data_IF_570386858091
#
_entry.id   IF_570386858091
#
_cell.length_a   1.000
_cell.length_b   1.000
_cell.length_c   1.000
_cell.angle_alpha   90.00
_cell.angle_beta   90.00
_cell.angle_gamma   90.00
#
_symmetry.space_group_name_H-M   'P 1'
#
loop_
_entity.id
_entity.type
_entity.pdbx_description
1 polymer ?
#
# COMPACT_ATOMS: atom_id res chain seq x y z
N UNK A 1 8.06 42.80 -7.94
CA UNK A 1 7.56 41.35 -8.25
C UNK A 1 8.66 40.12 -7.34
N UNK A 2 7.74 39.52 -6.44
CA UNK A 2 9.10 38.48 -5.36
C UNK A 2 9.28 37.22 -5.90
N UNK A 3 10.34 36.65 -5.51
CA UNK A 3 10.66 35.65 -5.88
C UNK A 3 9.46 34.84 -5.49
N UNK A 4 9.73 33.39 -6.59
CA UNK A 4 8.90 32.27 -6.44
C UNK A 4 9.34 31.21 -5.42
N UNK A 5 8.64 30.89 -4.38
CA UNK A 5 9.12 29.58 -3.88
C UNK A 5 9.39 28.42 -4.18
N UNK A 6 10.48 27.85 -4.77
CA UNK A 6 10.56 26.62 -5.11
C UNK A 6 10.05 25.51 -4.44
N UNK A 7 9.69 25.38 -2.97
CA UNK A 7 9.52 24.56 -1.96
C UNK A 7 8.04 24.38 -2.68
N UNK A 8 6.86 25.20 -3.06
CA UNK A 8 5.70 24.75 -3.66
C UNK A 8 5.74 24.08 -4.60
N UNK A 9 6.45 24.21 -5.83
CA UNK A 9 6.09 23.37 -7.15
C UNK A 9 6.68 22.24 -6.81
N UNK A 10 7.65 21.55 -6.25
CA UNK A 10 8.24 20.28 -5.90
C UNK A 10 6.56 19.75 -5.49
N UNK A 11 5.61 20.65 -4.36
CA UNK A 11 4.43 19.34 -3.97
C UNK A 11 3.75 19.73 -5.12
N UNK A 12 3.73 20.35 -5.59
CA UNK A 12 2.49 20.19 -7.20
C UNK A 12 2.84 18.50 -7.88
N UNK A 13 4.22 19.07 -8.38
CA UNK A 13 4.72 17.93 -8.97
C UNK A 13 4.21 16.10 -8.55
N UNK A 14 4.60 16.01 -7.24
CA UNK A 14 3.56 14.83 -7.02
C UNK A 14 2.44 14.61 -7.31
N UNK A 15 1.78 15.51 -6.62
CA UNK A 15 0.05 15.53 -6.68
C UNK A 15 -0.09 14.99 -8.28
N UNK A 16 0.44 15.89 -9.50
CA UNK A 16 -0.41 15.49 -10.75
C UNK A 16 -0.14 14.36 -11.39
N UNK A 17 1.00 13.35 -11.00
CA UNK A 17 0.94 12.18 -11.81
C UNK A 17 1.24 10.89 -11.08
N UNK A 18 1.04 11.34 -9.80
CA UNK A 18 0.12 10.20 -8.89
C UNK A 18 -0.99 10.33 -8.89
N UNK A 19 -1.65 11.58 -8.83
CA UNK A 19 -3.20 11.72 -9.01
C UNK A 19 -3.71 11.31 -10.27
N UNK A 20 -2.78 11.39 -11.43
CA UNK A 20 -3.56 10.87 -12.67
C UNK A 20 -3.55 9.03 -13.05
N UNK A 21 -2.47 8.29 -12.17
CA UNK A 21 -2.39 6.67 -12.51
C UNK A 21 -3.29 6.17 -10.74
N UNK A 22 -3.09 7.48 -9.56
CA UNK A 22 -3.71 6.57 -8.80
C UNK A 22 -4.65 7.18 -8.32
N UNK A 23 -5.09 8.45 -8.95
CA UNK A 23 -6.97 8.65 -8.66
C UNK A 23 -7.91 8.13 -9.94
N UNK A 24 -7.10 7.34 -10.41
CA UNK A 24 -8.01 6.19 -11.12
C UNK A 24 -8.09 4.63 -10.19
N UNK A 25 -7.19 4.93 -9.42
CA UNK A 25 -7.49 3.85 -8.01
C UNK A 25 -8.56 4.43 -6.71
N UNK A 26 -8.11 5.78 -6.90
CA UNK A 26 -8.71 5.99 -5.49
C UNK A 26 -10.44 7.21 -6.07
N UNK A 27 -10.45 7.50 -7.25
CA UNK A 27 -11.65 8.57 -7.68
C UNK A 27 -12.95 8.32 -8.54
N UNK A 28 -12.62 6.62 -8.57
CA UNK A 28 -13.63 6.09 -9.53
C UNK A 28 -13.99 4.75 -8.29
N UNK A 29 -13.55 4.85 -7.18
CA UNK A 29 -13.86 3.29 -6.28
C UNK A 29 -14.44 3.94 -4.90
N UNK A 30 -15.60 3.36 -4.47
CA UNK A 30 -16.20 3.50 -3.07
C UNK A 30 -17.11 5.02 -2.89
N UNK A 31 -18.10 4.72 -3.10
CA UNK A 31 -19.08 4.97 -1.85
C UNK A 31 -20.62 4.46 -2.34
N UNK A 32 -20.90 3.93 -3.12
CA UNK A 32 -22.45 3.20 -2.92
C UNK A 32 -23.26 2.26 -3.97
N UNK A 33 -22.38 0.96 -4.03
CA UNK A 33 -23.04 -0.06 -4.61
C UNK A 33 -22.19 -1.15 -4.15
N UNK A 34 -21.91 -1.75 -3.12
CA UNK A 34 -21.53 -3.25 -2.79
C UNK A 34 -23.24 -4.30 -2.41
N UNK A 35 -24.11 -3.65 -3.62
CA UNK A 35 -24.93 -5.36 -3.80
C UNK A 35 -24.32 -5.29 -5.17
N UNK A 36 -23.96 -6.76 -4.74
CA UNK A 36 -24.59 -8.02 -5.90
C UNK A 36 -24.35 -7.71 -7.12
N UNK A 37 -24.83 -6.88 -8.06
CA UNK A 37 -25.11 -6.71 -9.35
C UNK A 37 -24.02 -6.49 -10.88
N UNK A 38 -23.13 -6.01 -10.48
CA UNK A 38 -21.96 -5.26 -11.33
C UNK A 38 -20.00 -5.86 -11.01
N UNK A 39 -20.10 -6.95 -10.36
CA UNK A 39 -18.76 -7.83 -10.92
C UNK A 39 -18.52 -7.83 -12.49
N UNK A 40 -19.54 -8.33 -13.57
CA UNK A 40 -19.67 -8.73 -14.84
C UNK A 40 -18.87 -7.32 -15.78
N UNK A 41 -18.83 -6.02 -15.44
CA UNK A 41 -18.40 -4.34 -15.85
C UNK A 41 -17.20 -4.53 -15.55
N UNK A 42 -16.79 -4.44 -14.05
CA UNK A 42 -15.18 -4.54 -13.92
C UNK A 42 -14.46 -5.37 -14.58
N UNK A 43 -14.73 -6.63 -15.01
CA UNK A 43 -14.34 -7.79 -16.03
C UNK A 43 -14.88 -7.46 -17.27
N UNK A 44 -15.22 -6.76 -18.13
CA UNK A 44 -15.41 -6.50 -19.13
C UNK A 44 -14.56 -4.90 -19.70
N UNK A 45 -14.38 -4.12 -18.47
CA UNK A 45 -13.40 -2.77 -19.28
C UNK A 45 -11.75 -3.54 -18.57
N UNK A 46 -11.86 -4.81 -17.37
CA UNK A 46 -10.85 -4.87 -17.49
C UNK A 46 -10.28 -6.46 -18.42
N UNK A 47 -11.56 -6.36 -19.54
CA UNK A 47 -11.65 -7.64 -20.41
C UNK A 47 -11.92 -6.91 -22.04
N UNK A 48 -10.95 -5.78 -22.25
CA UNK A 48 -11.00 -4.81 -23.74
C UNK A 48 -9.54 -4.56 -24.09
N UNK A 49 -8.43 -4.93 -23.15
CA UNK A 49 -7.36 -4.80 -23.25
C UNK A 49 -6.59 -6.22 -23.63
N UNK A 50 -7.51 -7.66 -23.66
CA UNK A 50 -6.85 -8.54 -24.07
C UNK A 50 -7.62 -8.71 -25.77
N UNK A 51 -6.47 -8.13 -26.67
CA UNK A 51 -6.54 -8.85 -27.84
C UNK A 51 -4.92 -8.06 -28.84
N UNK A 52 -4.91 -8.80 -28.98
CA UNK A 52 -3.35 -9.27 -30.03
C UNK A 52 -2.21 -8.23 -29.88
N UNK A 53 -1.50 -8.41 -28.92
CA UNK A 53 0.74 -9.10 -29.18
C UNK A 53 0.67 -9.79 -28.60
N UNK A 54 1.13 -11.06 -29.19
CA UNK A 54 1.65 -12.16 -28.95
C UNK A 54 3.22 -12.08 -28.29
N UNK A 55 3.82 -10.61 -29.02
CA UNK A 55 5.52 -10.34 -28.84
C UNK A 55 5.64 -9.66 -27.58
N UNK A 56 5.08 -10.22 -26.25
CA UNK A 56 5.10 -9.11 -25.26
C UNK A 56 4.98 -10.50 -24.15
N UNK A 57 6.14 -11.59 -24.37
CA UNK A 57 6.76 -12.48 -23.04
C UNK A 57 7.62 -11.34 -22.84
N UNK A 58 7.71 -10.55 -21.78
CA UNK A 58 8.16 -9.83 -20.99
C UNK A 58 8.45 -10.76 -19.72
N UNK A 59 9.19 -12.02 -19.72
CA UNK A 59 9.75 -12.31 -18.65
C UNK A 59 9.98 -11.46 -17.46
N UNK A 60 9.18 -11.23 -16.40
CA UNK A 60 9.97 -10.16 -15.37
C UNK A 60 10.48 -10.91 -14.77
N UNK A 61 11.60 -10.48 -14.66
CA UNK A 61 12.96 -11.61 -14.11
C UNK A 61 12.69 -10.72 -12.41
N UNK A 62 11.35 -11.08 -11.80
CA UNK A 62 12.06 -11.08 -10.61
C UNK A 62 12.94 -11.45 -9.89
N UNK A 63 13.61 -10.97 -9.22
CA UNK A 63 14.65 -11.40 -8.13
C UNK A 63 14.24 -12.32 -7.32
N UNK A 64 15.25 -13.40 -7.75
CA UNK A 64 15.31 -15.05 -7.15
C UNK A 64 15.35 -15.16 -5.74
N UNK A 65 15.16 -14.01 -4.59
CA UNK A 65 14.61 -13.52 -3.55
C UNK A 65 12.93 -12.62 -3.12
N UNK A 66 12.67 -12.48 -3.92
CA UNK A 66 11.75 -11.63 -4.14
C UNK A 66 10.36 -12.79 -3.79
N UNK A 67 10.05 -13.94 -5.47
CA UNK A 67 9.01 -14.33 -4.97
C UNK A 67 9.09 -15.29 -4.05
N UNK A 68 9.88 -16.28 -3.31
CA UNK A 68 9.70 -16.84 -2.24
C UNK A 68 9.94 -15.88 -0.94
N UNK A 69 9.93 -14.72 -1.11
CA UNK A 69 9.85 -13.82 -0.06
C UNK A 69 8.36 -13.73 0.19
N UNK A 70 7.45 -12.67 -0.90
CA UNK A 70 5.96 -12.49 -0.84
C UNK A 70 5.16 -13.97 -1.17
N UNK A 71 6.05 -14.92 -1.36
CA UNK A 71 5.27 -16.21 -0.90
C UNK A 71 5.29 -16.74 0.68
N UNK A 72 5.82 -16.60 1.56
CA UNK A 72 6.03 -16.65 2.51
C UNK A 72 5.22 -15.05 3.11
N UNK A 73 5.07 -14.09 2.93
CA UNK A 73 4.24 -13.45 3.48
C UNK A 73 2.60 -13.49 3.05
N UNK A 74 2.52 -14.40 1.66
CA UNK A 74 1.19 -14.07 1.55
C UNK A 74 0.48 -15.70 2.52
N UNK A 75 1.45 -16.74 2.78
CA UNK A 75 1.40 -17.74 3.25
C UNK A 75 1.18 -17.53 4.77
N UNK A 76 1.49 -16.56 5.17
CA UNK A 76 1.37 -16.13 7.01
C UNK A 76 0.30 -15.18 6.75
N UNK A 77 0.06 -14.56 5.92
CA UNK A 77 -1.22 -13.61 6.10
C UNK A 77 -2.60 -14.40 5.92
N UNK A 78 -2.12 -15.77 4.98
CA UNK A 78 -3.97 -16.24 4.61
C UNK A 78 -3.92 -17.18 6.22
N UNK A 79 -2.92 -17.71 6.90
CA UNK A 79 -2.93 -18.10 8.39
C UNK A 79 -3.50 -16.73 9.13
N UNK A 80 -3.27 -16.19 9.13
CA UNK A 80 -3.27 -15.15 10.43
C UNK A 80 -4.90 -14.38 9.89
N UNK A 81 -5.20 -14.46 8.61
CA UNK A 81 -6.41 -13.79 8.31
C UNK A 81 -7.56 -15.14 8.76
N UNK A 82 -7.42 -15.23 9.75
CA UNK A 82 -8.77 -16.47 10.42
C UNK A 82 -9.04 -15.34 11.39
N UNK A 83 -10.02 -14.64 11.51
CA UNK A 83 -10.61 -13.21 12.12
C UNK A 83 -12.15 -13.76 12.13
N UNK A 84 -12.70 -13.73 13.48
CA UNK A 84 -13.69 -13.94 14.44
C UNK A 84 -14.66 -12.83 15.01
N UNK A 85 -15.29 -12.38 15.01
CA UNK A 85 -15.96 -11.33 16.13
C UNK A 85 -16.35 -11.98 17.14
N UNK A 86 -15.46 -10.98 18.01
CA UNK A 86 -15.24 -10.52 19.46
C UNK A 86 -15.64 -9.23 20.54
N UNK A 87 -16.07 -9.67 21.19
CA UNK A 87 -16.74 -8.36 21.92
C UNK A 87 -15.05 -8.41 23.36
N UNK A 88 -15.38 -6.88 23.04
CA UNK A 88 -14.39 -6.42 24.13
C UNK A 88 -14.60 -7.39 25.73
N UNK A 89 -13.85 -7.91 26.75
CA UNK A 89 -13.90 -7.92 27.66
C UNK A 89 -13.64 -7.13 29.05
N UNK A 90 -13.37 -6.05 28.37
CA UNK A 90 -12.77 -5.34 29.46
C UNK A 90 -13.58 -3.99 29.68
N UNK A 91 -14.74 -3.63 28.39
CA UNK A 91 -15.56 -2.56 28.59
C UNK A 91 -16.86 -3.26 27.62
N UNK A 92 -17.90 -3.25 28.50
CA UNK A 92 -19.02 -3.55 28.04
C UNK A 92 -19.69 -3.20 26.97
N UNK A 93 -20.46 -3.59 25.67
CA UNK A 93 -20.87 -3.48 24.70
C UNK A 93 -19.84 -2.65 23.16
N UNK A 94 -18.63 -2.66 23.75
CA UNK A 94 -17.49 -1.90 22.94
C UNK A 94 -17.07 -3.71 21.98
N UNK A 95 -16.92 -3.52 20.44
CA UNK A 95 -16.36 -4.37 19.87
C UNK A 95 -14.79 -3.13 19.36
N UNK A 96 -13.73 -3.51 20.13
CA UNK A 96 -12.30 -2.68 19.56
C UNK A 96 -11.54 -3.61 18.69
N UNK A 97 -10.92 -2.94 17.96
CA UNK A 97 -9.43 -4.12 17.42
C UNK A 97 -8.34 -4.67 18.43
N UNK A 98 -8.71 -5.50 18.82
CA UNK A 98 -8.16 -6.16 20.56
C UNK A 98 -5.87 -5.86 19.94
N UNK A 99 -5.70 -5.99 18.81
CA UNK A 99 -4.62 -5.93 18.22
C UNK A 99 -3.79 -4.58 18.67
N UNK A 100 -5.04 -3.38 18.33
CA UNK A 100 -4.55 -2.01 18.81
C UNK A 100 -4.43 -1.65 20.18
N UNK A 101 -5.36 -2.40 21.41
CA UNK A 101 -5.89 -2.03 22.76
C UNK A 101 -5.22 -2.99 23.57
N UNK A 102 -4.62 -3.95 23.19
CA UNK A 102 -3.63 -4.69 24.28
C UNK A 102 -3.85 -5.16 25.26
N UNK A 103 -5.41 -4.91 25.65
CA UNK A 103 -5.88 -5.28 26.72
C UNK A 103 -5.37 -6.37 27.23
N UNK A 104 -5.60 -7.53 26.43
CA UNK A 104 -6.02 -9.14 27.09
C UNK A 104 -5.00 -9.60 25.86
N UNK A 105 -4.06 -10.29 26.59
CA UNK A 105 -2.87 -10.82 26.28
C UNK A 105 -3.02 -12.35 25.65
N UNK A 106 -4.00 -12.68 26.10
CA UNK A 106 -4.41 -13.91 25.55
C UNK A 106 -5.38 -14.10 24.74
N UNK A 107 -5.83 -12.97 23.71
CA UNK A 107 -6.31 -12.15 22.61
C UNK A 107 -5.01 -12.21 21.24
N UNK A 108 -4.14 -12.07 21.75
CA UNK A 108 -2.74 -12.05 21.08
C UNK A 108 -2.14 -13.23 20.57
N UNK A 109 -2.35 -13.08 19.30
CA UNK A 109 -0.74 -14.24 19.06
C UNK A 109 0.77 -13.39 18.43
N UNK A 110 1.54 -14.42 18.79
CA UNK A 110 2.71 -14.53 18.26
C UNK A 110 2.94 -13.26 17.19
N UNK A 111 3.74 -12.09 17.35
CA UNK A 111 4.03 -11.31 16.43
C UNK A 111 5.37 -12.08 15.50
N UNK A 112 5.03 -12.33 14.10
CA UNK A 112 6.03 -12.91 13.13
C UNK A 112 6.59 -11.55 12.76
N UNK A 113 7.75 -12.14 11.98
CA UNK A 113 8.50 -11.08 11.40
C UNK A 113 9.30 -11.86 10.32
N UNK A 114 8.62 -11.39 8.66
CA UNK A 114 9.09 -11.63 8.24
C UNK A 114 10.33 -10.79 7.29
N UNK A 115 11.38 -11.31 7.07
CA UNK A 115 12.36 -10.23 6.20
C UNK A 115 13.27 -10.55 4.92
N UNK A 116 13.00 -10.19 4.20
CA UNK A 116 13.99 -10.39 2.86
C UNK A 116 15.22 -10.25 3.17
N UNK A 117 16.07 -8.76 3.97
CA UNK A 117 17.16 -8.35 4.05
C UNK A 117 16.63 -7.58 5.09
N UNK A 118 17.66 -6.96 5.74
CA UNK A 118 18.13 -5.87 7.13
C UNK A 118 16.70 -4.60 6.90
N UNK A 119 16.74 -4.27 6.11
CA UNK A 119 16.05 -2.85 5.29
C UNK A 119 14.37 -3.20 5.01
N UNK A 120 14.37 -4.69 4.58
CA UNK A 120 13.16 -5.01 3.92
C UNK A 120 12.26 -6.03 4.73
N UNK A 121 11.31 -5.99 5.31
CA UNK A 121 10.52 -6.25 6.39
C UNK A 121 9.28 -6.10 6.58
N UNK A 122 8.44 -7.48 6.97
CA UNK A 122 7.53 -6.97 7.13
C UNK A 122 6.46 -7.76 8.61
N UNK A 123 5.82 -7.28 9.51
CA UNK A 123 5.88 -7.05 10.66
C UNK A 123 4.45 -7.89 10.64
N UNK A 124 3.82 -8.91 11.29
CA UNK A 124 2.39 -9.09 11.51
C UNK A 124 1.86 -10.03 12.68
N UNK A 125 1.39 -9.07 12.54
CA UNK A 125 0.34 -9.20 14.92
C UNK A 125 -0.74 -9.53 14.11
N UNK A 126 -1.44 -10.59 15.31
CA UNK A 126 -2.34 -10.98 14.40
C UNK A 126 -3.30 -10.95 16.36
N UNK A 127 -4.77 -11.05 16.20
CA UNK A 127 -4.95 -11.11 17.11
C UNK A 127 -6.71 -11.95 16.54
N UNK A 128 -7.58 -12.34 17.94
CA UNK A 128 -8.52 -13.04 17.27
C UNK A 128 -9.82 -12.35 16.35
N UNK A 129 -9.62 -11.15 16.49
CA UNK A 129 -10.72 -10.16 15.37
C UNK A 129 -10.06 -8.91 14.98
N UNK A 130 -8.54 -9.00 14.48
CA UNK A 130 -7.79 -7.77 13.96
C UNK A 130 -6.94 -8.77 13.75
N UNK A 131 -5.96 -8.42 12.52
CA UNK A 131 -4.71 -7.91 11.90
C UNK A 131 -3.89 -6.60 11.73
N UNK A 132 -2.78 -6.72 12.35
CA UNK A 132 -2.23 -5.68 12.03
C UNK A 132 -0.95 -5.83 11.37
N UNK A 133 -1.13 -5.45 9.91
CA UNK A 133 0.73 -5.68 8.96
C UNK A 133 1.16 -4.60 9.03
N UNK A 134 2.25 -4.35 9.31
CA UNK A 134 3.01 -3.27 9.11
C UNK A 134 4.38 -3.46 8.26
N UNK A 135 4.95 -2.83 6.73
CA UNK A 135 5.86 -2.84 5.98
C UNK A 135 7.00 -2.11 5.93
N UNK A 136 8.06 -2.80 6.25
CA UNK A 136 9.51 -1.71 5.50
C UNK A 136 9.40 -1.74 4.06
N UNK A 137 9.77 -0.70 3.46
CA UNK A 137 10.11 -1.01 1.99
C UNK A 137 12.02 -0.03 2.05
N UNK A 138 12.43 -0.98 0.64
CA UNK A 138 13.38 -1.05 0.84
C UNK A 138 13.59 0.48 0.42
N UNK A 139 14.91 0.98 0.78
CA UNK A 139 15.41 2.26 0.66
C UNK A 139 16.78 2.50 0.38
N UNK A 140 17.42 3.19 -1.29
CA UNK A 140 18.29 2.63 -1.47
C UNK A 140 19.58 4.16 -1.20
N UNK A 141 18.49 5.29 -1.17
CA UNK A 141 19.04 6.18 -1.87
C UNK A 141 18.20 7.25 -0.62
N UNK A 142 18.95 8.56 -0.32
CA UNK A 142 17.81 9.88 0.37
C UNK A 142 16.87 10.52 -0.07
N UNK A 143 17.01 10.45 -1.73
CA UNK A 143 15.75 10.48 -2.77
C UNK A 143 14.86 9.49 -2.69
N UNK A 144 15.16 8.52 -2.26
CA UNK A 144 13.82 7.31 -2.31
C UNK A 144 13.10 7.25 -0.75
N UNK A 145 13.84 7.54 -0.10
CA UNK A 145 13.63 8.04 1.52
C UNK A 145 12.44 8.82 1.33
N UNK A 146 12.81 9.99 1.04
CA UNK A 146 12.07 11.30 0.78
C UNK A 146 11.16 10.88 -0.21
N UNK A 147 11.20 10.19 -1.04
CA UNK A 147 10.27 9.86 -2.17
C UNK A 147 9.15 8.48 -1.20
N UNK A 148 9.39 7.96 -0.61
CA UNK A 148 9.02 6.80 0.06
C UNK A 148 7.77 7.58 1.25
N UNK A 149 8.30 8.48 2.09
CA UNK A 149 8.14 8.96 3.11
C UNK A 149 6.61 9.65 2.87
N UNK A 150 6.96 10.91 1.52
CA UNK A 150 5.96 11.41 0.88
C UNK A 150 4.92 10.67 0.31
N UNK A 151 5.47 9.64 -0.39
CA UNK A 151 4.16 8.81 -0.79
C UNK A 151 3.07 7.75 0.19
N UNK A 152 3.90 7.29 1.28
CA UNK A 152 2.94 6.87 1.98
C UNK A 152 2.10 7.62 2.79
N UNK A 153 2.50 8.93 3.20
CA UNK A 153 2.12 10.22 3.47
C UNK A 153 0.41 10.26 3.28
N UNK A 154 1.16 10.51 1.59
CA UNK A 154 -0.51 11.04 1.18
C UNK A 154 -1.00 9.87 0.63
N UNK A 155 -0.92 8.72 0.99
CA UNK A 155 -1.65 7.61 1.12
C UNK A 155 -2.52 7.26 2.29
N UNK A 156 -1.59 7.57 3.48
CA UNK A 156 -2.61 7.72 5.38
C UNK A 156 -3.57 8.93 4.89
N UNK A 157 -2.90 10.06 3.99
CA UNK A 157 -3.98 11.27 4.53
C UNK A 157 -5.25 10.79 3.80
N UNK A 158 -5.50 9.11 3.23
CA UNK A 158 -6.98 9.25 2.46
C UNK A 158 -7.30 8.02 2.91
N UNK A 159 -6.85 7.14 4.44
CA UNK A 159 -6.99 6.27 5.10
C UNK A 159 -8.36 6.38 5.50
N UNK A 160 -9.67 6.91 5.21
CA UNK A 160 -10.76 7.28 5.37
C UNK A 160 -11.51 6.74 3.73
N UNK A 161 -11.05 6.69 2.85
CA UNK A 161 -11.42 6.33 1.89
C UNK A 161 -11.09 4.87 1.45
N UNK A 162 -9.71 4.39 1.97
CA UNK A 162 -9.28 3.26 1.97
C UNK A 162 -9.12 2.48 3.47
N UNK A 163 -9.57 1.83 3.88
CA UNK A 163 -10.46 1.90 5.33
C UNK A 163 -9.71 0.54 6.08
N UNK A 164 -8.24 -0.21 5.24
CA UNK A 164 -7.71 -1.03 5.77
C UNK A 164 -6.07 -0.11 6.17
N UNK A 165 -6.12 1.06 5.92
CA UNK A 165 -5.00 1.74 6.51
C UNK A 165 -5.13 2.55 7.28
N UNK A 166 -4.07 2.27 8.52
CA UNK A 166 -3.80 2.74 9.55
C UNK A 166 -3.38 4.70 8.95
N UNK A 167 -3.34 5.31 9.80
CA UNK A 167 -3.31 6.71 9.56
C UNK A 167 -2.08 7.41 9.85
N UNK A 168 -1.48 6.24 10.84
CA UNK A 168 0.05 6.53 11.50
C UNK A 168 0.56 5.46 11.44
N UNK A 169 2.24 5.00 10.87
CA UNK A 169 2.12 3.90 10.73
C UNK A 169 2.95 3.42 11.90
N UNK A 170 3.34 1.82 12.38
CA UNK A 170 3.85 1.69 13.85
C UNK A 170 5.74 2.10 13.47
N UNK A 171 5.76 2.34 14.19
CA UNK A 171 7.61 2.74 15.12
C UNK A 171 8.00 1.96 14.20
N UNK A 172 9.07 2.33 13.55
CA UNK A 172 10.08 1.48 12.14
C UNK A 172 9.72 1.03 11.21
N UNK A 173 8.62 1.28 11.16
CA UNK A 173 7.99 0.85 9.39
C UNK A 173 7.15 2.17 8.39
N UNK A 174 7.29 1.61 7.49
CA UNK A 174 6.88 3.33 6.28
C UNK A 174 5.52 3.11 6.63
N UNK A 175 4.59 2.02 6.49
CA UNK A 175 3.30 1.91 6.56
C UNK A 175 2.44 0.65 7.38
N UNK A 176 1.38 0.69 7.88
CA UNK A 176 0.58 -0.19 8.28
C UNK A 176 -0.63 -0.38 8.02
N UNK A 177 -1.22 -1.50 7.54
CA UNK A 177 -2.46 -1.97 7.46
C UNK A 177 -3.09 -2.42 8.42
N UNK A 178 -4.75 -2.50 9.25
CA UNK A 178 -5.58 -2.67 10.30
C UNK A 178 -6.72 -3.56 9.39
N UNK A 179 -6.55 -5.09 9.52
CA UNK A 179 -7.49 -5.57 8.71
C UNK A 179 -8.33 -6.14 9.92
N UNK A 180 -9.80 -5.88 10.18
CA UNK A 180 -10.58 -6.53 10.78
C UNK A 180 -11.74 -7.44 10.65
N UNK A 181 -12.23 -8.14 11.43
CA UNK A 181 -13.71 -9.13 11.11
C UNK A 181 -14.50 -8.45 10.77
N UNK A 182 -14.70 -6.97 10.27
CA UNK A 182 -15.91 -6.33 9.77
C UNK A 182 -15.32 -6.20 8.16
N UNK A 183 -14.19 -6.56 7.54
CA UNK A 183 -13.22 -6.30 6.68
C UNK A 183 -13.32 -7.57 5.97
N UNK A 184 -13.35 -8.89 6.31
CA UNK A 184 -13.74 -9.88 6.02
C UNK A 184 -15.01 -10.52 5.80
N UNK A 185 -15.44 -9.78 6.23
CA UNK A 185 -16.97 -10.09 6.14
C UNK A 185 -17.89 -9.82 5.11
N UNK A 186 -17.14 -8.00 4.85
CA UNK A 186 -17.69 -7.71 3.52
C UNK A 186 -16.81 -7.94 2.10
N UNK A 187 -15.65 -8.65 2.68
CA UNK A 187 -14.63 -8.85 1.45
C UNK A 187 -14.22 -10.18 1.96
N UNK A 188 -13.66 -10.99 0.46
CA UNK A 188 -13.37 -12.14 0.29
C UNK A 188 -11.83 -12.25 1.01
N UNK A 189 -11.20 -12.53 1.85
CA UNK A 189 -10.21 -12.73 2.77
C UNK A 189 -9.19 -13.00 1.84
N UNK A 190 -9.12 -13.79 0.36
CA UNK A 190 -8.22 -13.93 -0.63
C UNK A 190 -8.02 -12.93 -1.03
N UNK A 191 -9.03 -12.15 -1.42
CA UNK A 191 -8.48 -10.77 -2.15
C UNK A 191 -8.51 -9.56 -1.45
N UNK A 192 -7.87 -9.65 -0.14
CA UNK A 192 -7.44 -8.57 0.79
C UNK A 192 -5.93 -9.01 0.85
N UNK A 193 -5.75 -10.74 0.90
CA UNK A 193 -4.44 -11.06 0.91
C UNK A 193 -3.83 -10.68 -0.69
N UNK A 194 -4.40 -10.86 -1.72
CA UNK A 194 -4.08 -10.46 -3.01
C UNK A 194 -4.10 -9.18 -3.13
N UNK A 195 -4.29 -8.19 -2.31
CA UNK A 195 -4.13 -7.02 -2.34
C UNK A 195 -2.78 -6.47 -2.45
N UNK A 196 -2.54 -6.95 -0.27
CA UNK A 196 -1.49 -6.41 0.04
C UNK A 196 -0.16 -7.24 -0.67
N UNK A 197 -0.36 -8.45 -1.28
CA UNK A 197 1.17 -8.66 -2.07
C UNK A 197 0.79 -7.71 -3.42
N UNK A 198 -0.07 -7.61 -3.79
CA UNK A 198 0.10 -6.82 -4.94
C UNK A 198 0.64 -5.28 -4.48
N UNK A 199 -0.10 -4.37 -3.71
CA UNK A 199 0.77 -3.23 -2.73
C UNK A 199 2.36 -3.21 -2.63
N UNK A 200 2.55 -4.53 -1.83
CA UNK A 200 3.86 -4.83 -2.40
C UNK A 200 4.95 -4.80 -3.21
N UNK A 201 4.55 -5.12 -4.48
CA UNK A 201 4.96 -5.28 -5.41
C UNK A 201 4.84 -3.68 -6.44
N UNK A 202 3.68 -2.78 -6.58
CA UNK A 202 3.88 -1.83 -6.92
C UNK A 202 4.21 -0.91 -6.10
N UNK A 203 4.71 -0.71 -4.60
CA UNK A 203 5.33 0.17 -4.58
C UNK A 203 6.64 0.65 -4.64
N UNK A 204 7.25 -0.46 -4.85
CA UNK A 204 8.92 -0.82 -5.42
C UNK A 204 9.01 -0.13 -7.38
N UNK A 205 7.47 -0.05 -7.63
CA UNK A 205 8.09 0.26 -9.00
C UNK A 205 7.46 1.39 -9.19
N UNK A 206 6.64 2.03 -8.41
CA UNK A 206 6.05 3.48 -8.11
C UNK A 206 7.17 4.46 -7.49
N UNK A 207 8.30 4.13 -6.46
CA UNK A 207 8.97 4.87 -5.97
C UNK A 207 10.48 4.67 -7.09
N UNK A 208 10.52 3.80 -7.99
CA UNK A 208 11.44 3.66 -8.82
C UNK A 208 10.72 4.84 -10.17
N UNK A 209 9.95 4.66 -10.52
CA UNK A 209 9.33 5.73 -11.45
C UNK A 209 9.63 6.99 -11.04
N UNK A 210 9.24 7.54 -10.23
CA UNK A 210 9.03 8.79 -9.19
C UNK A 210 10.62 9.34 -9.61
N UNK A 211 11.84 8.45 -8.83
CA UNK A 211 12.65 8.50 -8.96
C UNK A 211 13.28 9.26 -10.38
N UNK A 212 12.82 8.35 -11.52
CA UNK A 212 13.49 8.62 -12.65
C UNK A 212 12.60 9.83 -13.04
N UNK A 213 11.63 10.22 -13.10
CA UNK A 213 10.50 11.63 -13.33
C UNK A 213 11.51 12.65 -12.73
N UNK A 214 11.98 12.57 -11.02
CA UNK A 214 12.59 13.59 -10.84
C UNK A 214 13.81 14.40 -11.38
N UNK A 215 14.72 12.98 -12.17
CA UNK A 215 15.81 13.08 -12.41
C UNK A 215 15.61 14.24 -13.86
N UNK A 216 14.61 13.06 -14.78
CA UNK A 216 14.41 13.72 -16.04
C UNK A 216 13.47 15.44 -15.94
N UNK A 217 12.92 15.66 -15.48
CA UNK A 217 12.52 17.13 -15.14
C UNK A 217 13.62 17.90 -14.26
N UNK A 218 15.14 17.31 -13.73
CA UNK A 218 15.72 18.05 -13.38
C UNK A 218 16.70 18.17 -14.25
N UNK A 219 17.05 17.31 -14.97
CA UNK A 219 17.88 17.55 -16.03
C UNK A 219 17.61 18.65 -17.37
N UNK A 220 16.04 18.84 -17.67
CA UNK A 220 15.24 19.64 -18.28
C UNK A 220 15.31 21.17 -17.88
N UNK A 221 15.27 21.48 -16.62
CA UNK A 221 15.05 22.59 -15.73
C UNK A 221 16.58 23.10 -16.26
N UNK A 222 17.87 21.99 -15.97
CA UNK A 222 19.19 22.72 -15.85
C UNK A 222 19.54 23.20 -17.27
N UNK A 223 18.92 21.92 -18.21
CA UNK A 223 19.24 22.49 -19.85
C UNK A 223 18.45 23.99 -20.23
N UNK A 224 17.26 24.16 -19.47
CA UNK A 224 16.69 25.25 -20.24
C UNK A 224 17.13 26.45 -19.29
N UNK A 225 17.25 26.32 -18.16
CA UNK A 225 18.01 27.50 -17.32
C UNK A 225 19.23 28.24 -18.03
N UNK A 226 20.07 26.81 -18.84
CA UNK A 226 21.62 27.10 -19.22
C UNK A 226 21.24 28.08 -20.73
N UNK A 227 20.65 27.74 -21.54
CA UNK A 227 20.10 28.22 -22.66
C UNK A 227 19.84 29.95 -22.59
N UNK A 228 19.68 30.26 -21.44
CA UNK A 228 19.29 31.72 -21.18
C UNK A 228 20.41 32.44 -20.92
N UNK A 229 21.83 32.11 -20.77
CA UNK A 229 23.06 32.42 -20.53
C UNK A 229 23.95 32.52 -21.85
#
# INVERSE_FOLDING_TARGET
MGPLDVHTSCSRIIYCSVLCRFSILLSGWLFQQIRVQDFRSILHIYDKRISYSPYYCLFSFQSATLRPYLNTVRATLQAAMCLENFSSQVVERHNKPEVEVRSSKELLLQPVVISRNEKEKVLIEGSINSVRVSIAVKQADEIEKILCHKFMRFMMMRAENFFILRRKPVEGYDISFLITNFHTEQMYKHKLVDFVIHFMEEIDKEISEMKLSVNARARIVAEEFLKNF
#
